data_IF_210175602340
#
_entry.id   IF_210175602340
#
_cell.length_a   1.000
_cell.length_b   1.000
_cell.length_c   1.000
_cell.angle_alpha   90.00
_cell.angle_beta   90.00
_cell.angle_gamma   90.00
#
_symmetry.space_group_name_H-M   'P 1'
#
loop_
_entity.id
_entity.type
_entity.pdbx_description
1 polymer ?
#
# COMPACT_ATOMS: atom_id res chain seq x y z
N UNK A 1 -17.40 -15.76 -56.89
CA UNK A 1 -18.27 -15.17 -55.63
C UNK A 1 -17.64 -16.16 -54.30
N UNK A 2 -15.92 -15.54 -53.75
CA UNK A 2 -15.91 -16.40 -52.89
C UNK A 2 -14.53 -15.50 -52.58
N UNK A 3 -14.66 -14.40 -52.34
CA UNK A 3 -13.77 -13.56 -51.73
C UNK A 3 -14.34 -12.64 -50.51
N UNK A 4 -15.83 -12.42 -51.02
CA UNK A 4 -16.92 -11.56 -49.96
C UNK A 4 -17.30 -12.27 -48.27
N UNK A 5 -16.78 -13.58 -48.64
CA UNK A 5 -17.16 -14.53 -47.21
C UNK A 5 -16.32 -14.83 -46.44
N UNK A 6 -15.12 -14.30 -46.72
CA UNK A 6 -13.81 -14.49 -45.88
C UNK A 6 -13.33 -13.76 -44.95
N UNK A 7 -14.26 -12.04 -45.83
CA UNK A 7 -14.00 -11.04 -45.30
C UNK A 7 -15.11 -10.56 -43.50
N UNK A 8 -16.13 -11.65 -43.50
CA UNK A 8 -17.40 -11.46 -42.80
C UNK A 8 -16.98 -12.64 -41.95
N UNK A 9 -15.88 -13.47 -41.57
CA UNK A 9 -15.62 -14.28 -40.87
C UNK A 9 -14.38 -14.28 -40.28
N UNK A 10 -13.16 -12.95 -40.73
CA UNK A 10 -12.28 -12.28 -39.96
C UNK A 10 -13.07 -11.24 -39.03
N UNK A 11 -13.90 -10.49 -39.11
CA UNK A 11 -14.73 -9.58 -38.37
C UNK A 11 -15.19 -9.98 -37.17
N UNK A 12 -15.98 -11.43 -37.19
CA UNK A 12 -16.47 -12.18 -36.44
C UNK A 12 -15.04 -12.99 -35.29
N UNK A 13 -13.91 -12.71 -35.56
CA UNK A 13 -13.44 -13.55 -34.72
C UNK A 13 -12.43 -12.66 -33.87
N UNK A 14 -12.46 -11.32 -33.98
CA UNK A 14 -11.94 -10.18 -33.03
C UNK A 14 -12.72 -9.57 -32.01
N UNK A 15 -14.49 -10.27 -31.90
CA UNK A 15 -15.39 -9.22 -30.87
C UNK A 15 -15.41 -9.77 -29.72
N UNK A 16 -14.46 -11.09 -29.78
CA UNK A 16 -15.04 -12.25 -28.30
C UNK A 16 -13.54 -12.36 -27.71
N UNK A 17 -12.65 -11.31 -27.69
CA UNK A 17 -11.82 -11.29 -26.79
C UNK A 17 -11.83 -9.78 -25.82
N UNK A 18 -12.32 -9.48 -25.69
CA UNK A 18 -12.25 -8.68 -24.14
C UNK A 18 -12.10 -9.15 -23.29
N UNK A 19 -10.92 -9.01 -23.04
CA UNK A 19 -10.73 -9.60 -21.93
C UNK A 19 -11.03 -8.37 -21.03
N UNK A 20 -11.87 -8.94 -19.99
CA UNK A 20 -12.22 -8.15 -18.77
C UNK A 20 -11.58 -7.93 -18.08
N UNK A 21 -10.52 -7.21 -18.06
CA UNK A 21 -9.58 -6.46 -17.04
C UNK A 21 -10.15 -6.17 -15.85
N UNK A 22 -11.17 -6.92 -15.27
CA UNK A 22 -12.13 -6.60 -13.96
C UNK A 22 -10.82 -7.21 -12.81
N UNK A 23 -9.76 -7.41 -12.97
CA UNK A 23 -8.61 -7.29 -12.02
C UNK A 23 -7.88 -6.10 -11.76
N UNK A 24 -8.60 -4.77 -11.42
CA UNK A 24 -8.05 -3.71 -11.21
C UNK A 24 -6.83 -3.64 -10.60
N UNK A 25 -5.54 -2.69 -10.75
CA UNK A 25 -4.59 -3.14 -9.98
C UNK A 25 -5.09 -1.80 -8.43
N UNK A 26 -4.43 -2.87 -7.56
CA UNK A 26 -5.17 -2.14 -6.49
C UNK A 26 -4.80 -0.95 -6.33
N UNK A 27 -6.00 0.10 -5.80
CA UNK A 27 -5.15 1.49 -5.51
C UNK A 27 -3.97 1.54 -4.47
N UNK A 28 -2.60 2.58 -4.65
CA UNK A 28 -2.29 3.08 -4.05
C UNK A 28 -2.60 3.51 -2.46
N UNK A 29 -1.98 3.40 -1.03
CA UNK A 29 -2.52 3.90 -0.07
C UNK A 29 -3.16 5.53 -0.16
N UNK A 30 -2.62 6.22 -0.90
CA UNK A 30 -3.07 7.73 -0.77
C UNK A 30 -4.34 7.64 -1.45
N UNK A 31 -4.83 6.98 -2.58
CA UNK A 31 -5.77 6.86 -3.13
C UNK A 31 -7.42 6.83 -2.37
N UNK A 32 -7.26 6.35 -1.10
CA UNK A 32 -7.82 6.03 0.30
C UNK A 32 -8.67 7.04 0.90
N UNK A 33 -7.14 7.91 0.79
CA UNK A 33 -7.81 9.19 1.53
C UNK A 33 -8.95 9.70 0.80
N UNK A 34 -9.61 10.15 2.35
CA UNK A 34 -10.87 10.11 1.78
C UNK A 34 -11.73 10.84 3.14
N UNK A 35 -12.76 11.97 2.94
CA UNK A 35 -13.61 12.19 3.91
C UNK A 35 -14.75 10.37 4.40
N UNK A 36 -15.02 9.99 5.43
CA UNK A 36 -15.65 9.38 5.14
C UNK A 36 -16.92 8.96 4.78
N UNK A 37 -17.61 10.02 5.04
CA UNK A 37 -18.88 10.93 4.14
C UNK A 37 -19.13 10.88 3.19
N UNK A 38 -17.75 11.10 2.38
CA UNK A 38 -18.10 11.22 0.59
C UNK A 38 -17.54 9.82 0.45
N UNK A 39 -17.10 8.66 1.29
CA UNK A 39 -17.07 7.63 0.18
C UNK A 39 -18.51 7.09 -0.57
N UNK A 40 -18.26 6.19 -1.59
CA UNK A 40 -18.57 5.97 -3.04
C UNK A 40 -18.81 4.21 -2.67
N UNK A 41 -19.78 3.47 -3.06
CA UNK A 41 -19.23 2.01 -2.91
C UNK A 41 -18.81 1.48 -3.97
N UNK A 42 -17.89 0.95 -3.84
CA UNK A 42 -17.20 0.34 -4.43
C UNK A 42 -17.66 -0.79 -5.82
N UNK A 43 -18.52 -1.83 -5.42
CA UNK A 43 -19.31 -2.64 -5.87
C UNK A 43 -20.84 -2.98 -4.92
N UNK A 44 -21.64 -3.82 -5.48
CA UNK A 44 -22.42 -4.05 -4.68
C UNK A 44 -22.57 -5.27 -3.32
N UNK A 45 -22.69 -4.24 -2.74
CA UNK A 45 -23.03 -4.72 -1.11
C UNK A 45 -21.56 -4.40 -0.14
N UNK A 46 -21.46 -3.52 0.69
CA UNK A 46 -20.49 -3.42 1.70
C UNK A 46 -20.74 -4.28 3.12
N UNK A 47 -21.48 -4.78 3.16
CA UNK A 47 -22.10 -5.55 4.05
C UNK A 47 -21.49 -7.31 4.57
N UNK A 48 -20.28 -7.33 4.92
CA UNK A 48 -19.85 -8.67 5.39
C UNK A 48 -18.97 -8.94 4.42
N UNK A 49 -18.43 -7.65 3.31
CA UNK A 49 -16.92 -7.99 2.33
C UNK A 49 -15.82 -7.89 3.65
N UNK A 50 -14.84 -8.35 3.50
CA UNK A 50 -13.44 -8.58 3.85
C UNK A 50 -12.36 -7.63 3.36
N UNK A 51 -11.62 -7.28 3.74
CA UNK A 51 -10.92 -5.83 3.30
C UNK A 51 -10.08 -7.01 1.77
N UNK A 52 -10.00 -8.03 1.85
CA UNK A 52 -9.07 -8.50 0.67
C UNK A 52 -9.79 -9.02 -0.03
N UNK A 53 -11.24 -8.96 -0.30
CA UNK A 53 -11.85 -9.02 -1.31
C UNK A 53 -12.51 -7.55 -1.76
N UNK A 54 -12.16 -6.41 -0.71
CA UNK A 54 -12.80 -5.53 -1.63
C UNK A 54 -10.94 -5.11 -2.21
N UNK A 55 -10.04 -4.80 -1.89
CA UNK A 55 -8.96 -4.93 -2.34
C UNK A 55 -8.40 -5.52 -3.37
N UNK A 56 -8.87 -6.98 -3.79
CA UNK A 56 -8.64 -7.87 -5.13
C UNK A 56 -9.73 -6.79 -6.01
N UNK A 57 -10.71 -6.64 -5.89
CA UNK A 57 -11.80 -5.60 -6.63
C UNK A 57 -10.95 -4.56 -7.36
N UNK A 58 -9.99 -3.75 -6.40
CA UNK A 58 -9.23 -2.64 -7.04
C UNK A 58 -10.05 -1.55 -6.01
N UNK A 59 -10.88 -1.51 -5.10
CA UNK A 59 -11.30 -0.84 -4.47
C UNK A 59 -10.11 -0.49 -2.50
N UNK A 60 -10.37 0.71 -2.10
CA UNK A 60 -10.25 1.14 -0.86
C UNK A 60 -10.79 0.15 0.22
N UNK A 61 -10.40 -0.34 1.10
CA UNK A 61 -11.38 -0.96 2.63
C UNK A 61 -10.82 0.48 4.18
N UNK A 62 -11.50 0.92 4.63
CA UNK A 62 -11.88 1.00 5.67
C UNK A 62 -12.95 1.11 6.81
N UNK A 63 -12.90 -0.06 7.65
CA UNK A 63 -13.97 -0.36 8.12
C UNK A 63 -14.68 0.31 9.40
N UNK A 64 -13.36 1.33 10.07
CA UNK A 64 -13.20 1.96 11.02
C UNK A 64 -14.24 3.45 11.43
N UNK A 65 -14.85 3.67 10.57
CA UNK A 65 -16.40 3.98 10.52
C UNK A 65 -17.13 3.27 10.40
N UNK A 66 -18.33 3.57 11.44
CA UNK A 66 -19.40 3.29 11.36
C UNK A 66 -20.50 3.58 10.37
N UNK A 67 -21.41 3.29 9.60
CA UNK A 67 -22.78 3.49 8.72
C UNK A 67 -22.34 4.35 7.58
N UNK A 68 -20.82 4.56 7.01
CA UNK A 68 -20.40 4.37 6.03
C UNK A 68 -19.52 3.44 5.11
N UNK A 69 -20.21 3.50 3.91
CA UNK A 69 -19.32 2.57 2.76
C UNK A 69 -17.95 2.02 3.40
N UNK A 70 -17.59 0.78 3.59
CA UNK A 70 -16.86 0.38 4.12
C UNK A 70 -15.51 -0.33 2.80
N UNK A 71 -16.27 -0.82 2.12
CA UNK A 71 -15.57 -0.56 0.76
C UNK A 71 -16.26 0.23 -0.04
N UNK A 72 -14.88 1.50 -0.89
CA UNK A 72 -15.61 2.37 -1.50
C UNK A 72 -14.71 2.37 -2.36
N UNK A 73 -14.51 3.08 -3.54
CA UNK A 73 -13.89 3.54 -4.55
C UNK A 73 -12.86 4.62 -4.45
N UNK A 74 -11.06 4.25 -4.90
CA UNK A 74 -10.30 5.28 -5.15
C UNK A 74 -10.70 6.38 -5.19
N UNK A 75 -10.17 7.48 -5.01
CA UNK A 75 -9.86 8.30 -5.09
C UNK A 75 -9.11 8.73 -6.21
N UNK A 76 -9.29 9.46 -7.58
CA UNK A 76 -7.98 10.27 -8.42
C UNK A 76 -6.94 10.73 -7.64
N UNK A 77 -5.60 10.91 -8.48
CA UNK A 77 -4.56 11.39 -7.40
C UNK A 77 -4.53 12.79 -7.37
N UNK A 78 -5.12 13.38 -7.95
CA UNK A 78 -5.53 14.81 -8.01
C UNK A 78 -6.46 15.00 -6.28
N UNK A 79 -7.11 14.22 -6.22
CA UNK A 79 -8.28 14.22 -5.06
C UNK A 79 -7.59 13.74 -3.92
N UNK A 80 -7.17 12.70 -4.21
CA UNK A 80 -6.27 12.49 -2.97
C UNK A 80 -4.89 13.24 -2.12
N UNK A 81 -4.59 14.05 -3.30
CA UNK A 81 -3.80 14.73 -2.64
C UNK A 81 -4.20 15.91 -1.68
N UNK A 82 -5.40 16.16 -2.41
CA UNK A 82 -6.22 17.64 -1.56
C UNK A 82 -6.60 16.98 -0.26
N UNK A 83 -7.10 15.85 0.07
CA UNK A 83 -7.51 15.37 1.16
C UNK A 83 -6.02 14.73 1.87
N UNK A 84 -4.86 14.60 1.79
CA UNK A 84 -3.89 14.23 2.16
C UNK A 84 -3.31 15.62 2.51
N UNK A 85 -3.53 16.49 2.09
CA UNK A 85 -2.95 17.99 2.51
C UNK A 85 -3.91 18.99 3.53
N UNK A 86 -4.75 18.15 3.69
CA UNK A 86 -6.04 18.71 4.40
C UNK A 86 -5.64 17.70 6.21
N UNK A 87 -5.50 16.67 6.19
CA UNK A 87 -5.25 15.91 6.87
C UNK A 87 -3.98 15.84 7.28
N UNK A 88 -2.74 15.66 7.05
CA UNK A 88 -1.51 16.63 7.05
C UNK A 88 -0.88 17.43 6.55
N UNK A 89 -0.30 18.54 7.69
CA UNK A 89 0.12 19.74 7.17
C UNK A 89 1.66 19.45 6.76
N UNK A 90 2.06 19.77 5.67
CA UNK A 90 3.95 19.58 5.38
C UNK A 90 4.47 19.38 6.45
N UNK A 91 4.59 20.20 7.66
CA UNK A 91 5.89 19.80 8.50
C UNK A 91 5.45 18.75 9.30
N UNK A 92 4.33 18.17 9.45
CA UNK A 92 3.80 16.72 9.85
C UNK A 92 4.10 15.87 9.09
N UNK A 93 4.25 16.04 8.63
CA UNK A 93 4.79 14.94 7.00
C UNK A 93 6.02 13.90 7.62
N UNK A 94 5.62 12.75 8.43
CA UNK A 94 6.52 11.71 8.21
C UNK A 94 7.51 10.83 6.95
N UNK A 95 8.83 10.98 6.45
CA UNK A 95 9.61 11.20 5.02
C UNK A 95 9.10 9.34 5.09
N UNK A 96 8.48 8.77 4.11
CA UNK A 96 8.03 7.87 3.55
C UNK A 96 9.04 7.21 2.57
N UNK A 97 10.36 7.59 2.34
CA UNK A 97 11.18 7.27 0.94
C UNK A 97 12.42 7.63 1.59
N UNK A 98 13.11 8.06 0.59
CA UNK A 98 14.71 8.55 0.14
C UNK A 98 15.14 9.79 -0.60
N UNK A 99 15.95 10.56 -0.39
CA UNK A 99 16.20 11.33 -1.08
C UNK A 99 16.27 10.77 -3.09
N UNK A 100 15.74 11.60 -4.02
CA UNK A 100 15.75 11.27 -5.17
C UNK A 100 14.65 10.51 -5.40
N UNK A 101 13.68 10.27 -4.51
CA UNK A 101 12.31 8.85 -4.43
C UNK A 101 11.40 9.60 -5.79
N UNK A 102 11.35 8.14 -7.02
CA UNK A 102 10.88 9.09 -7.62
C UNK A 102 8.81 8.77 -7.44
N UNK A 103 8.18 9.74 -7.94
CA UNK A 103 6.54 9.82 -7.94
C UNK A 103 5.92 8.19 -7.78
N UNK A 104 6.50 7.48 -9.22
CA UNK A 104 6.02 6.11 -9.36
C UNK A 104 6.59 5.00 -8.14
N UNK A 105 7.87 5.19 -7.67
CA UNK A 105 8.24 4.41 -6.44
C UNK A 105 7.66 4.44 -5.47
N UNK A 106 7.33 5.46 -4.78
CA UNK A 106 6.97 6.34 -4.06
C UNK A 106 5.34 5.87 -3.67
N UNK A 107 4.62 5.69 -4.73
CA UNK A 107 3.26 5.35 -4.51
C UNK A 107 3.02 3.66 -4.46
N UNK A 108 4.40 2.85 -5.04
CA UNK A 108 4.83 1.81 -4.99
C UNK A 108 5.22 1.02 -3.79
N UNK A 109 5.47 1.58 -2.66
CA UNK A 109 5.93 1.29 -1.54
C UNK A 109 5.02 1.78 -0.40
N UNK A 110 3.68 2.23 -1.10
CA UNK A 110 2.52 2.43 -0.56
C UNK A 110 2.46 3.71 0.46
N UNK A 111 3.22 4.75 -0.38
CA UNK A 111 2.95 6.17 0.27
C UNK A 111 2.31 7.40 -0.75
N UNK A 112 2.43 8.38 -0.12
CA UNK A 112 1.44 9.63 -0.66
C UNK A 112 2.88 10.38 -1.27
N UNK A 113 2.35 10.88 -2.57
CA UNK A 113 3.55 11.72 -3.14
C UNK A 113 2.76 13.19 -3.34
N UNK A 114 3.48 14.35 -2.81
CA UNK A 114 3.08 15.58 -3.12
C UNK A 114 4.52 16.44 -4.11
N UNK A 115 4.41 16.02 -5.40
CA UNK A 115 5.44 17.27 -5.90
C UNK A 115 5.47 18.52 -5.51
N UNK A 116 4.97 19.09 -4.95
CA UNK A 116 4.67 20.73 -4.49
C UNK A 116 5.45 20.68 -3.36
N UNK A 117 6.02 19.63 -2.65
CA UNK A 117 6.30 19.93 -0.94
C UNK A 117 7.28 20.61 -1.24
N UNK A 118 7.43 21.98 -0.21
CA UNK A 118 8.52 22.58 0.01
C UNK A 118 9.06 22.33 1.12
N UNK A 119 9.92 22.43 1.52
CA UNK A 119 10.60 22.35 3.09
C UNK A 119 10.45 20.97 3.83
N UNK A 120 9.42 19.84 2.97
CA UNK A 120 8.85 18.81 3.55
C UNK A 120 8.83 17.72 2.73
N UNK A 121 9.03 16.61 3.44
CA UNK A 121 9.06 15.24 2.71
C UNK A 121 8.04 15.20 1.38
N UNK A 122 8.52 14.76 0.02
CA UNK A 122 7.53 14.49 -0.84
C UNK A 122 7.14 13.55 -1.27
N UNK A 123 8.00 12.49 -0.57
CA UNK A 123 7.29 11.55 -0.08
C UNK A 123 6.99 11.03 1.23
N UNK A 124 5.28 11.09 1.60
CA UNK A 124 5.32 10.68 2.72
C UNK A 124 4.05 9.43 3.43
N UNK A 125 4.30 9.15 4.74
CA UNK A 125 3.51 8.23 4.71
C UNK A 125 1.84 8.71 4.92
N UNK A 126 0.68 8.38 4.60
CA UNK A 126 -0.59 8.92 4.96
C UNK A 126 -0.78 8.51 6.05
N UNK A 127 -1.23 9.55 6.18
CA UNK A 127 -2.56 9.81 7.63
C UNK A 127 -2.74 8.15 8.20
N UNK A 128 -2.50 7.89 9.45
CA UNK A 128 -2.24 6.66 10.35
C UNK A 128 -4.00 7.71 11.42
N UNK A 129 -5.11 6.78 11.60
CA UNK A 129 -5.51 7.13 12.97
C UNK A 129 -4.44 7.64 13.74
N UNK A 130 -5.67 8.17 14.72
CA UNK A 130 -4.50 9.13 16.03
C UNK A 130 -3.72 8.43 17.28
N UNK A 131 -4.09 7.12 16.94
CA UNK A 131 -3.73 6.53 17.81
C UNK A 131 -1.59 5.70 17.82
N UNK A 132 -1.22 5.99 17.31
CA UNK A 132 0.45 5.95 17.80
C UNK A 132 1.11 6.31 16.46
N UNK A 133 2.15 7.54 16.83
CA UNK A 133 3.14 7.40 15.74
C UNK A 133 4.02 6.30 15.53
N UNK A 134 4.56 5.25 16.85
CA UNK A 134 4.33 4.15 16.53
C UNK A 134 4.10 3.29 15.59
N UNK A 135 2.77 3.57 14.43
CA UNK A 135 2.00 2.53 13.62
C UNK A 135 2.98 2.86 12.22
N UNK A 136 3.09 4.04 12.05
CA UNK A 136 3.90 4.85 10.95
C UNK A 136 5.54 4.33 10.86
N UNK A 137 5.36 3.19 9.78
CA UNK A 137 6.75 2.66 9.72
C UNK A 137 6.68 1.77 7.95
N UNK A 138 7.92 1.15 7.47
CA UNK A 138 7.74 0.76 5.93
C UNK A 138 7.09 -0.72 6.27
N UNK A 139 6.62 -1.02 5.45
CA UNK A 139 5.47 -1.77 5.18
C UNK A 139 6.49 -3.50 5.48
N UNK A 140 7.28 -3.63 4.79
CA UNK A 140 8.40 -4.28 4.68
C UNK A 140 9.22 -4.88 6.36
N UNK A 141 8.71 -3.72 6.69
CA UNK A 141 8.79 -4.04 8.48
C UNK A 141 8.04 -4.27 9.33
N UNK A 142 7.00 -4.37 8.37
CA UNK A 142 5.83 -5.15 9.74
C UNK A 142 5.78 -6.45 10.30
N UNK A 143 5.56 -6.60 11.57
CA UNK A 143 5.28 -7.58 11.87
C UNK A 143 4.52 -8.30 12.09
N UNK A 144 3.87 -9.48 11.41
CA UNK A 144 2.36 -9.82 12.31
C UNK A 144 1.68 -9.60 13.64
N UNK A 145 0.54 -9.10 13.81
CA UNK A 145 -0.23 -9.57 15.45
C UNK A 145 -1.28 -10.04 15.32
N UNK A 146 -2.51 -9.99 13.70
CA UNK A 146 -3.18 -10.76 13.49
C UNK A 146 -3.32 -12.00 12.74
N UNK A 147 -4.37 -12.00 12.60
CA UNK A 147 -4.72 -13.38 11.37
C UNK A 147 -5.08 -12.75 10.47
N UNK A 148 -5.50 -13.75 9.13
CA UNK A 148 -6.11 -13.34 7.77
C UNK A 148 -7.42 -12.80 8.08
N UNK A 149 -7.57 -11.91 7.37
CA UNK A 149 -9.07 -10.98 7.79
C UNK A 149 -9.53 -10.58 8.78
N UNK A 150 -8.82 -10.45 9.82
CA UNK A 150 -8.83 -9.47 11.39
C UNK A 150 -9.47 -8.49 10.68
N UNK A 151 -10.02 -8.03 12.03
CA UNK A 151 -11.11 -6.59 11.62
C UNK A 151 -10.11 -5.91 12.19
N UNK A 152 -10.30 -4.31 11.86
CA UNK A 152 -9.80 -3.41 12.46
C UNK A 152 -10.20 -3.02 14.25
N UNK A 153 -10.79 -3.31 14.32
CA UNK A 153 -11.54 -2.82 15.60
C UNK A 153 -10.98 -4.87 16.78
N UNK A 154 -10.67 -5.83 16.14
CA UNK A 154 -9.91 -6.72 16.53
C UNK A 154 -8.63 -6.50 16.57
N UNK A 155 -7.88 -5.46 15.81
CA UNK A 155 -6.56 -5.94 15.96
C UNK A 155 -6.32 -4.81 16.79
N UNK A 156 -6.83 -3.55 16.63
CA UNK A 156 -6.90 -2.30 17.61
C UNK A 156 -7.28 -2.60 19.07
N UNK A 157 -8.00 -3.86 19.27
CA UNK A 157 -8.28 -4.40 20.72
C UNK A 157 -7.16 -5.47 21.25
N UNK A 158 -6.38 -6.03 20.56
CA UNK A 158 -4.97 -6.86 20.37
C UNK A 158 -3.99 -5.87 20.87
N UNK A 159 -4.13 -4.50 21.06
CA UNK A 159 -2.76 -3.15 21.12
C UNK A 159 -2.35 -3.04 20.20
N UNK A 160 -2.49 -3.42 18.43
CA UNK A 160 -2.08 -3.77 17.02
C UNK A 160 -1.95 -2.50 16.17
N UNK A 161 -1.58 -2.12 15.53
CA UNK A 161 -1.31 -1.60 14.41
C UNK A 161 -2.85 -2.10 13.15
N UNK A 162 -3.60 -1.64 12.44
CA UNK A 162 -4.44 -1.98 11.63
C UNK A 162 -4.37 -0.97 10.21
N UNK A 163 -3.68 -1.53 8.91
CA UNK A 163 -3.85 -0.46 7.82
C UNK A 163 -4.14 -1.48 6.73
N UNK A 164 -4.99 -1.37 5.93
CA UNK A 164 -6.09 -1.96 4.89
C UNK A 164 -5.29 -1.09 3.61
N UNK A 165 -4.66 -0.43 3.74
CA UNK A 165 -4.35 0.64 2.38
C UNK A 165 -3.47 0.25 1.53
N UNK A 166 -2.37 -1.14 1.81
CA UNK A 166 -1.72 -1.57 1.17
C UNK A 166 -1.85 -3.52 0.80
N UNK A 167 -2.45 -3.75 -0.83
CA UNK A 167 -2.70 -4.99 -1.00
C UNK A 167 -1.29 -6.09 -0.76
N UNK A 168 -1.65 -7.61 0.09
CA UNK A 168 -0.46 -8.45 -0.15
C UNK A 168 0.61 -8.47 1.15
N UNK A 169 0.14 -7.47 2.39
CA UNK A 169 0.74 -7.53 3.65
C UNK A 169 -0.22 -7.24 4.92
N UNK A 170 0.62 -7.46 6.31
CA UNK A 170 0.17 -7.57 7.29
C UNK A 170 -0.55 -6.38 7.40
N UNK A 171 -1.83 -6.58 7.45
CA UNK A 171 -2.63 -5.55 8.00
C UNK A 171 -2.76 -5.33 9.85
N UNK A 172 -2.74 -6.18 10.20
CA UNK A 172 -2.75 -6.22 11.44
C UNK A 172 -1.12 -6.47 12.07
N UNK A 173 -0.29 -5.64 12.35
CA UNK A 173 0.87 -4.92 12.42
C UNK A 173 1.19 -4.82 13.80
N UNK A 174 2.46 -5.09 14.42
CA UNK A 174 3.38 -4.58 15.74
C UNK A 174 3.14 -3.27 15.87
N UNK A 175 3.25 -2.35 16.79
CA UNK A 175 3.53 -1.02 16.67
C UNK A 175 4.77 -1.19 16.88
N UNK A 176 5.78 0.15 16.62
CA UNK A 176 7.22 0.39 17.30
C UNK A 176 7.38 0.24 18.54
N UNK A 177 8.11 -0.73 18.63
CA UNK A 177 8.76 -0.71 20.44
C UNK A 177 9.98 0.35 20.71
N UNK A 178 9.53 1.14 21.44
CA UNK A 178 11.46 1.38 22.48
C UNK A 178 12.31 0.66 22.33
N UNK A 179 12.01 -0.67 22.15
CA UNK A 179 13.15 -1.12 23.12
C UNK A 179 13.93 -1.92 21.81
N UNK A 180 13.53 -1.68 20.49
CA UNK A 180 14.46 -2.09 19.33
C UNK A 180 14.60 -0.84 18.22
N UNK A 181 15.39 -1.20 17.48
CA UNK A 181 15.49 0.53 16.91
C UNK A 181 14.35 -0.05 15.60
N UNK A 182 13.66 0.41 14.64
CA UNK A 182 12.83 0.77 13.77
C UNK A 182 13.77 0.39 12.64
N UNK A 183 13.22 -0.98 12.25
CA UNK A 183 13.71 -1.77 10.81
C UNK A 183 13.33 -0.41 9.47
N UNK A 184 14.38 0.15 8.84
CA UNK A 184 13.95 0.73 8.14
C UNK A 184 14.15 0.46 6.41
N UNK A 185 13.14 0.13 5.85
CA UNK A 185 13.29 -0.87 4.06
C UNK A 185 13.16 0.16 3.09
N UNK A 186 12.36 1.79 3.57
CA UNK A 186 12.53 2.35 2.17
C UNK A 186 14.30 3.65 1.93
N UNK A 187 14.54 2.36 1.18
CA UNK A 187 15.99 2.91 0.44
C UNK A 187 15.94 2.40 -0.87
N UNK A 188 16.94 3.40 -1.58
CA UNK A 188 17.54 3.34 -3.01
C UNK A 188 17.23 1.58 -3.78
N UNK A 189 17.20 1.28 -4.43
CA UNK A 189 17.48 -0.26 -5.09
C UNK A 189 18.85 -0.32 -5.05
N UNK A 190 19.26 0.72 -5.48
CA UNK A 190 21.00 0.46 -5.75
C UNK A 190 21.64 0.54 -4.45
N UNK A 191 21.03 0.91 -2.90
CA UNK A 191 21.86 0.59 -1.90
C UNK A 191 21.48 -0.37 -1.31
N UNK A 192 20.67 -1.81 -1.65
CA UNK A 192 20.48 -2.89 -1.08
C UNK A 192 21.74 -3.38 -1.10
N UNK A 193 21.85 -3.91 0.43
CA UNK A 193 22.93 -5.17 1.01
C UNK A 193 21.91 -6.62 0.61
N UNK A 194 22.58 -7.45 0.24
CA UNK A 194 21.42 -8.63 -0.09
C UNK A 194 21.91 -9.45 1.47
N UNK A 195 20.43 -10.05 1.74
CA UNK A 195 19.78 -10.54 2.97
C UNK A 195 19.48 -11.35 3.55
N UNK A 196 19.60 -12.39 2.00
CA UNK A 196 19.37 -13.57 1.92
C UNK A 196 19.70 -14.46 0.33
N UNK A 197 19.04 -15.54 -0.24
CA UNK A 197 19.66 -15.77 -1.50
C UNK A 197 18.84 -16.03 -2.48
N UNK A 198 18.79 -16.05 -3.85
CA UNK A 198 18.14 -15.71 -5.34
C UNK A 198 16.86 -16.76 -5.10
N UNK A 199 15.51 -16.02 -4.71
CA UNK A 199 14.66 -17.13 -4.97
C UNK A 199 13.87 -17.42 -3.50
N UNK A 200 14.63 -16.61 -2.29
CA UNK A 200 14.31 -16.65 -1.55
C UNK A 200 12.60 -16.23 -0.93
N UNK A 201 11.38 -16.77 -0.33
CA UNK A 201 9.95 -16.46 -0.21
C UNK A 201 10.03 -15.10 0.51
N UNK A 202 9.02 -14.58 0.60
CA UNK A 202 8.81 -12.92 1.09
C UNK A 202 8.69 -13.89 3.01
N UNK A 203 8.30 -14.18 3.15
CA UNK A 203 8.02 -14.74 4.61
C UNK A 203 9.71 -15.28 5.32
N UNK A 204 10.28 -15.65 4.42
CA UNK A 204 11.52 -16.83 5.19
C UNK A 204 12.51 -15.47 5.57
N UNK A 205 12.38 -14.37 3.68
CA UNK A 205 13.49 -13.41 4.05
C UNK A 205 13.16 -12.30 5.62
N UNK A 206 11.14 -11.74 5.21
CA UNK A 206 11.19 -11.64 6.61
C UNK A 206 11.51 -12.28 7.97
N UNK A 207 11.59 -13.37 7.90
CA UNK A 207 11.79 -14.52 9.08
C UNK A 207 13.24 -14.01 9.39
N UNK A 208 14.18 -13.78 8.67
CA UNK A 208 15.26 -13.50 8.68
C UNK A 208 15.49 -12.43 9.28
N UNK A 209 14.34 -11.26 9.87
CA UNK A 209 14.76 -9.52 10.10
C UNK A 209 15.43 -8.60 8.83
N UNK A 210 14.92 -9.26 7.54
CA UNK A 210 15.05 -8.35 6.81
C UNK A 210 14.39 -7.78 5.86
N UNK A 211 14.13 -6.75 4.88
CA UNK A 211 13.12 -6.39 4.06
C UNK A 211 12.98 -6.98 3.06
N UNK A 212 11.59 -6.88 2.72
CA UNK A 212 11.64 -7.58 1.09
C UNK A 212 10.64 -7.01 0.28
N UNK A 213 11.56 -6.78 -1.08
CA UNK A 213 10.84 -6.21 -1.88
C UNK A 213 10.48 -7.37 -3.35
N UNK A 214 9.32 -7.70 -3.77
CA UNK A 214 8.79 -8.69 -4.75
C UNK A 214 9.81 -7.82 -6.15
N UNK A 215 9.88 -9.39 -6.82
CA UNK A 215 11.01 -9.19 -7.99
C UNK A 215 10.53 -8.47 -9.24
N UNK A 216 9.67 -8.45 -9.36
CA UNK A 216 8.88 -8.12 -10.90
C UNK A 216 9.36 -6.07 -10.40
N UNK A 217 9.18 -5.87 -9.62
CA UNK A 217 10.03 -4.28 -9.27
C UNK A 217 11.34 -4.03 -9.03
N UNK A 218 12.03 -5.11 -9.41
CA UNK A 218 13.91 -4.83 -8.73
C UNK A 218 14.66 -6.04 -9.50
N UNK A 219 14.55 -5.79 -11.24
CA UNK A 219 15.11 -7.46 -11.67
C UNK A 219 16.70 -7.13 -11.59
N UNK A 220 17.38 -6.35 -10.77
CA UNK A 220 18.76 -6.26 -10.81
C UNK A 220 19.29 -6.13 -9.56
N UNK A 221 18.40 -6.11 -8.54
CA UNK A 221 18.90 -5.59 -7.44
C UNK A 221 18.52 -6.91 -6.45
N UNK A 222 19.02 -6.97 -5.06
CA UNK A 222 18.74 -7.72 -3.85
C UNK A 222 16.94 -7.63 -3.24
N UNK A 223 16.26 -8.92 -3.62
CA UNK A 223 14.63 -8.61 -3.37
C UNK A 223 14.47 -8.84 -1.69
N UNK A 224 15.41 -9.62 -1.04
CA UNK A 224 15.89 -9.60 0.46
C UNK A 224 17.25 -8.77 0.44
N UNK A 225 17.03 -7.99 1.12
CA UNK A 225 18.17 -6.79 1.94
C UNK A 225 18.05 -6.41 3.70
N UNK A 226 18.80 -6.04 3.32
CA UNK A 226 18.75 -5.40 4.86
C UNK A 226 18.18 -4.39 5.16
N UNK A 227 17.43 -4.01 6.61
CA UNK A 227 17.36 -2.98 6.97
C UNK A 227 18.14 -1.84 7.03
N UNK A 228 18.41 -0.70 6.74
CA UNK A 228 19.09 0.22 6.83
C UNK A 228 19.29 0.46 8.55
N UNK A 229 20.25 0.50 9.38
CA UNK A 229 20.06 0.90 10.34
C UNK A 229 20.34 2.01 10.65
N UNK A 230 19.31 2.75 10.80
CA UNK A 230 19.16 4.48 11.23
C UNK A 230 19.11 4.41 12.86
N UNK A 231 20.65 4.48 13.51
CA UNK A 231 20.61 5.51 14.94
C UNK A 231 19.44 6.20 14.93
N UNK A 232 18.34 5.92 16.31
CA UNK A 232 17.42 6.44 16.83
C UNK A 232 17.38 8.20 16.20
N UNK A 233 16.02 8.57 15.72
CA UNK A 233 15.13 9.66 16.40
C UNK A 233 13.85 9.60 15.68
N UNK A 234 13.08 8.60 16.15
CA UNK A 234 11.70 9.51 16.60
C UNK A 234 11.16 10.50 17.17
N UNK A 235 11.54 11.50 17.02
CA UNK A 235 11.74 12.16 17.76
C UNK A 235 10.80 13.45 16.86
N UNK A 236 9.96 14.40 16.46
CA UNK A 236 9.32 15.42 15.93
C UNK A 236 8.02 14.83 15.26
#
# INVERSE_FOLDING_TARGET
MELKTYWLLAVALCLGFFCSQSGGRPPYACQCLMDANERKECNSTSKGITAEKCTANGCCFDATVPDVPWCFRPSGERVSLCYAKKMIVPQARTDCGYPGISRKRCKRIGCCFDPQASGAPVCFYPPVNNVSQHCVMDRSAREECGYPAITAEECQAKGCCFDSYVVNTRWCFRPLSEAEPPKMCGMAPRKRVQCGYPGISADECLGKGCCYEHHQYAKHVPWCFEPSAKQGNFSG
#
